data_IF_601740930956
#
_entry.id   IF_601740930956
#
_cell.length_a   1.000
_cell.length_b   1.000
_cell.length_c   1.000
_cell.angle_alpha   90.00
_cell.angle_beta   90.00
_cell.angle_gamma   90.00
#
_symmetry.space_group_name_H-M   'P 1'
#
loop_
_entity.id
_entity.type
_entity.pdbx_description
1 polymer ?
#
# COMPACT_ATOMS: atom_id res chain seq x y z
N UNK A 1 32.34 29.66 -70.97
CA UNK A 1 32.30 28.84 -71.49
C UNK A 1 33.94 28.10 -71.16
N UNK A 2 33.47 26.59 -71.13
CA UNK A 2 34.47 25.69 -71.05
C UNK A 2 35.69 25.84 -69.82
N UNK A 3 35.88 24.29 -68.93
CA UNK A 3 35.76 23.13 -68.83
C UNK A 3 35.60 22.12 -67.47
N UNK A 4 35.02 21.07 -67.68
CA UNK A 4 35.13 20.23 -67.03
C UNK A 4 36.40 19.73 -66.99
N UNK A 5 36.65 18.36 -66.00
CA UNK A 5 36.99 17.11 -65.81
C UNK A 5 36.72 17.13 -64.32
N UNK A 6 36.79 16.03 -63.33
CA UNK A 6 36.12 14.58 -63.73
C UNK A 6 36.27 13.74 -62.43
N UNK A 7 35.19 13.53 -62.28
CA UNK A 7 34.66 11.88 -61.93
C UNK A 7 35.36 11.31 -60.45
N UNK A 8 34.58 10.23 -59.95
CA UNK A 8 34.27 10.14 -58.37
C UNK A 8 35.29 8.78 -58.18
N UNK A 9 35.43 9.13 -56.34
CA UNK A 9 35.01 8.29 -55.29
C UNK A 9 34.17 7.69 -54.61
N UNK A 10 33.34 7.01 -53.98
CA UNK A 10 32.76 6.32 -53.29
C UNK A 10 32.98 6.04 -51.94
N UNK A 11 31.87 6.22 -50.79
CA UNK A 11 31.86 6.12 -49.51
C UNK A 11 30.50 6.06 -48.85
N UNK A 12 30.13 4.79 -48.71
CA UNK A 12 29.12 4.38 -48.14
C UNK A 12 28.66 5.23 -46.90
N UNK A 13 27.71 5.69 -46.81
CA UNK A 13 26.92 6.67 -45.31
C UNK A 13 26.41 5.64 -44.77
N UNK A 14 26.99 5.22 -43.71
CA UNK A 14 26.64 4.36 -42.82
C UNK A 14 25.68 5.10 -41.96
N UNK A 15 24.36 5.19 -41.61
CA UNK A 15 24.03 6.28 -40.68
C UNK A 15 24.10 5.45 -39.05
N UNK A 16 25.17 6.78 -38.22
CA UNK A 16 25.41 5.91 -36.60
C UNK A 16 24.39 6.11 -36.20
N UNK A 17 23.32 4.77 -35.89
CA UNK A 17 22.28 4.67 -35.06
C UNK A 17 22.75 5.47 -33.86
N UNK A 18 21.91 6.36 -32.82
CA UNK A 18 22.14 6.71 -31.81
C UNK A 18 22.13 6.27 -30.63
N UNK A 19 23.26 5.28 -29.60
CA UNK A 19 23.22 4.75 -29.05
C UNK A 19 22.70 5.34 -27.22
N UNK A 20 21.47 4.92 -27.07
CA UNK A 20 21.05 4.99 -26.13
C UNK A 20 19.91 4.78 -25.58
N UNK A 21 19.60 3.26 -25.65
CA UNK A 21 18.54 2.83 -25.14
C UNK A 21 18.63 1.47 -24.56
N UNK A 22 18.68 1.38 -22.99
CA UNK A 22 18.73 0.35 -21.81
C UNK A 22 19.19 -0.46 -21.90
N UNK A 23 20.40 -0.19 -20.93
CA UNK A 23 21.28 -1.37 -20.29
C UNK A 23 20.32 -1.55 -19.25
N UNK A 24 19.02 -2.36 -19.50
CA UNK A 24 18.11 -3.63 -18.83
C UNK A 24 19.60 -4.28 -18.40
N UNK A 25 20.01 -4.35 -17.32
CA UNK A 25 21.16 -5.34 -16.89
C UNK A 25 19.56 -6.28 -16.82
N UNK A 26 20.33 -7.30 -17.52
CA UNK A 26 20.10 -8.51 -17.82
C UNK A 26 20.56 -9.61 -16.19
N UNK A 27 19.65 -10.11 -15.39
CA UNK A 27 20.16 -10.65 -14.23
C UNK A 27 20.56 -12.24 -14.18
N UNK A 28 21.34 -12.41 -14.95
CA UNK A 28 22.40 -13.77 -15.45
C UNK A 28 22.61 -14.67 -13.81
N UNK A 29 21.35 -15.70 -13.97
CA UNK A 29 21.66 -16.44 -13.07
C UNK A 29 21.86 -17.88 -13.67
N UNK A 30 22.33 -18.59 -13.41
CA UNK A 30 22.93 -20.21 -13.80
C UNK A 30 21.51 -21.30 -13.00
N UNK A 31 21.27 -20.86 -12.01
CA UNK A 31 20.54 -22.03 -11.01
C UNK A 31 19.36 -20.78 -10.51
N UNK A 32 17.92 -21.91 -10.80
CA UNK A 32 16.84 -21.31 -9.32
C UNK A 32 16.57 -22.67 -8.55
N UNK A 33 16.90 -22.30 -6.95
CA UNK A 33 16.34 -23.15 -6.22
C UNK A 33 15.29 -22.87 -5.64
N UNK A 34 14.60 -23.74 -5.46
CA UNK A 34 13.22 -23.69 -4.36
C UNK A 34 13.23 -24.31 -2.96
N UNK A 35 13.30 -23.90 -2.31
CA UNK A 35 12.82 -23.81 -1.15
C UNK A 35 11.79 -23.81 -0.04
N UNK A 36 11.02 -24.53 0.71
CA UNK A 36 9.90 -24.82 1.57
C UNK A 36 10.31 -24.49 2.50
N UNK A 37 10.47 -23.17 4.14
CA UNK A 37 11.03 -22.66 5.00
C UNK A 37 9.41 -22.60 5.82
N UNK A 38 9.16 -23.87 6.87
CA UNK A 38 8.13 -23.84 7.13
C UNK A 38 7.65 -22.94 8.53
N UNK A 39 8.56 -22.27 8.58
CA UNK A 39 8.42 -20.71 9.84
C UNK A 39 9.03 -19.58 9.28
N UNK A 40 9.11 -19.48 7.58
CA UNK A 40 8.83 -18.42 7.17
C UNK A 40 7.60 -17.58 7.20
N UNK A 41 6.74 -17.44 8.41
CA UNK A 41 5.49 -16.66 8.14
C UNK A 41 5.36 -15.23 8.23
N UNK A 42 6.08 -15.03 8.26
CA UNK A 42 6.72 -13.25 8.90
C UNK A 42 7.92 -12.56 7.95
N UNK A 43 7.70 -11.42 7.97
CA UNK A 43 8.90 -10.97 7.43
C UNK A 43 10.22 -10.39 8.06
N UNK A 44 10.24 -10.64 9.95
CA UNK A 44 11.20 -10.93 10.46
C UNK A 44 12.16 -11.84 10.01
N UNK A 45 11.21 -13.01 9.81
CA UNK A 45 12.15 -14.46 9.20
C UNK A 45 12.17 -14.42 7.96
N UNK A 46 11.92 -13.67 7.09
CA UNK A 46 12.32 -13.32 5.56
C UNK A 46 13.71 -12.10 5.68
N UNK A 47 13.58 -11.03 6.32
CA UNK A 47 14.76 -10.16 6.43
C UNK A 47 15.86 -10.95 7.14
N UNK A 48 15.54 -11.95 8.00
CA UNK A 48 16.28 -12.51 8.46
C UNK A 48 17.17 -13.29 7.22
N UNK A 49 16.37 -14.10 6.65
CA UNK A 49 16.69 -14.90 5.29
C UNK A 49 17.84 -13.73 4.78
N UNK A 50 17.24 -12.98 4.10
CA UNK A 50 17.51 -11.96 3.34
C UNK A 50 19.35 -11.21 4.10
N UNK A 51 18.92 -10.92 5.30
CA UNK A 51 20.46 -10.80 6.03
C UNK A 51 21.62 -11.98 6.05
N UNK A 52 21.01 -13.00 6.39
CA UNK A 52 22.00 -14.07 5.96
C UNK A 52 22.61 -14.58 5.18
N UNK A 53 22.13 -14.35 3.65
CA UNK A 53 22.19 -14.64 2.33
C UNK A 53 22.94 -13.63 1.73
N UNK A 54 22.95 -12.21 2.59
CA UNK A 54 23.57 -10.81 1.82
C UNK A 54 24.67 -11.19 2.00
N UNK A 55 25.71 -12.20 2.34
CA UNK A 55 26.93 -12.26 2.12
C UNK A 55 27.36 -13.37 0.41
N UNK A 56 26.68 -13.37 0.13
CA UNK A 56 26.76 -14.33 -1.11
C UNK A 56 26.86 -13.66 -1.90
N UNK A 57 28.12 -13.93 -3.23
CA UNK A 57 28.08 -12.93 -3.79
C UNK A 57 27.31 -13.41 -5.34
N UNK A 58 27.39 -14.77 -5.36
CA UNK A 58 26.13 -15.90 -6.42
C UNK A 58 25.28 -15.64 -6.36
N UNK A 59 24.42 -14.85 -5.52
CA UNK A 59 23.07 -15.07 -5.19
C UNK A 59 22.56 -13.53 -6.19
N UNK A 60 21.86 -13.42 -6.81
CA UNK A 60 21.82 -12.58 -8.14
C UNK A 60 19.85 -12.31 -7.26
N UNK A 61 18.83 -13.08 -7.18
CA UNK A 61 17.82 -12.33 -6.32
C UNK A 61 17.33 -13.18 -5.35
N UNK A 62 16.34 -12.83 -4.72
CA UNK A 62 15.77 -13.68 -3.80
C UNK A 62 13.95 -13.49 -3.64
N UNK A 63 13.41 -14.45 -4.23
CA UNK A 63 11.91 -13.95 -4.22
C UNK A 63 11.21 -14.65 -3.10
N UNK A 64 10.17 -14.18 -2.39
CA UNK A 64 10.10 -15.12 -1.11
C UNK A 64 8.27 -14.42 -1.56
N UNK A 65 7.95 -16.17 -1.14
CA UNK A 65 6.32 -15.85 -1.13
C UNK A 65 5.99 -16.53 0.20
N UNK A 66 5.62 -15.75 1.39
CA UNK A 66 5.31 -15.93 2.42
C UNK A 66 3.86 -16.58 2.64
N UNK A 67 3.07 -16.29 1.84
CA UNK A 67 1.35 -17.24 1.85
C UNK A 67 1.76 -18.72 1.84
N UNK A 68 2.51 -19.32 0.83
CA UNK A 68 3.03 -20.47 0.79
C UNK A 68 4.41 -21.15 1.13
N UNK A 69 4.50 -19.73 1.88
CA UNK A 69 6.13 -20.32 2.51
C UNK A 69 7.15 -21.08 1.94
N UNK A 70 7.55 -20.15 0.67
CA UNK A 70 8.67 -20.52 -0.68
C UNK A 70 9.26 -19.59 -0.70
N UNK A 71 10.63 -19.93 -0.73
CA UNK A 71 11.77 -18.85 -0.68
C UNK A 71 12.32 -19.20 -2.23
N UNK A 72 12.39 -18.52 -3.28
CA UNK A 72 13.22 -19.08 -4.48
C UNK A 72 14.47 -18.36 -4.70
N UNK A 73 15.35 -18.88 -5.02
CA UNK A 73 16.76 -18.18 -4.62
C UNK A 73 17.66 -18.31 -6.28
N UNK A 74 17.74 -17.19 -7.10
CA UNK A 74 18.35 -17.10 -8.16
C UNK A 74 19.90 -17.29 -7.80
N UNK A 75 20.74 -18.09 -8.46
CA UNK A 75 22.42 -17.67 -7.91
C UNK A 75 23.03 -18.38 -9.11
N UNK A 76 24.32 -18.42 -9.24
CA UNK A 76 25.26 -18.59 -9.96
C UNK A 76 26.05 -19.73 -9.47
N UNK A 77 26.33 -20.02 -8.03
CA UNK A 77 26.74 -21.25 -7.39
C UNK A 77 26.37 -22.65 -6.96
N UNK A 78 26.69 -23.57 -6.06
CA UNK A 78 26.15 -24.25 -5.57
C UNK A 78 25.73 -23.92 -4.51
N UNK A 79 24.44 -24.94 -4.59
CA UNK A 79 23.48 -24.66 -3.72
C UNK A 79 23.26 -25.67 -2.16
N UNK A 80 24.49 -26.08 -1.94
CA UNK A 80 24.58 -26.65 -0.29
C UNK A 80 25.43 -25.64 0.48
N UNK A 81 26.06 -24.60 -0.12
CA UNK A 81 26.37 -23.51 1.14
C UNK A 81 25.58 -22.77 1.38
N UNK A 82 24.19 -22.49 0.32
CA UNK A 82 23.29 -21.69 0.58
C UNK A 82 22.36 -22.46 1.55
N UNK A 83 22.07 -23.60 1.41
CA UNK A 83 21.04 -24.73 2.07
C UNK A 83 22.00 -24.66 3.38
N UNK A 84 23.21 -24.62 3.77
CA UNK A 84 23.86 -24.83 5.30
C UNK A 84 23.33 -23.56 6.06
N UNK A 85 23.50 -22.53 5.04
CA UNK A 85 23.13 -21.10 5.91
C UNK A 85 21.86 -21.23 6.10
N UNK A 86 20.67 -21.41 5.14
CA UNK A 86 19.63 -21.84 5.71
C UNK A 86 19.15 -22.23 7.07
N UNK A 87 19.64 -23.78 6.87
CA UNK A 87 19.46 -24.22 7.76
C UNK A 87 20.09 -24.01 9.06
N UNK A 88 20.94 -23.21 9.34
CA UNK A 88 21.53 -22.51 10.47
C UNK A 88 20.09 -21.60 11.30
N UNK A 89 19.02 -21.15 10.38
CA UNK A 89 18.30 -19.89 10.53
C UNK A 89 17.52 -20.77 11.77
N UNK A 90 17.10 -22.03 11.75
CA UNK A 90 16.33 -23.11 12.51
C UNK A 90 14.90 -22.94 12.15
N UNK A 91 14.52 -22.42 10.97
CA UNK A 91 13.46 -21.87 10.38
C UNK A 91 12.82 -23.41 9.56
N UNK A 92 13.48 -24.43 9.37
CA UNK A 92 12.83 -25.63 9.13
C UNK A 92 13.35 -25.46 7.34
N UNK A 93 14.16 -24.53 6.77
CA UNK A 93 14.14 -24.58 5.52
C UNK A 93 14.65 -26.32 4.82
N UNK A 94 13.98 -26.87 3.62
CA UNK A 94 14.41 -27.33 2.98
C UNK A 94 14.18 -27.16 1.48
N UNK A 95 15.55 -27.69 0.77
CA UNK A 95 15.16 -28.02 -0.53
C UNK A 95 14.47 -28.77 -1.11
N UNK A 96 13.22 -28.27 -1.81
CA UNK A 96 12.61 -28.83 -3.13
C UNK A 96 12.91 -29.27 -4.39
N UNK A 97 13.57 -28.48 -5.27
CA UNK A 97 13.78 -28.21 -6.38
C UNK A 97 15.27 -27.62 -6.78
N UNK A 98 15.88 -27.76 -7.83
CA UNK A 98 17.02 -26.79 -8.15
C UNK A 98 17.11 -27.23 -9.90
N UNK A 99 16.80 -25.70 -10.39
CA UNK A 99 16.74 -26.08 -12.35
C UNK A 99 17.68 -25.54 -12.61
N UNK A 100 18.15 -25.76 -13.84
CA UNK A 100 18.62 -24.73 -14.63
C UNK A 100 17.82 -23.26 -14.82
N UNK A 101 18.38 -22.09 -14.87
CA UNK A 101 18.39 -21.21 -14.68
C UNK A 101 17.57 -20.65 -16.19
N UNK A 102 16.65 -20.82 -16.90
CA UNK A 102 15.98 -19.73 -18.39
C UNK A 102 16.14 -18.39 -18.57
N UNK A 103 16.43 -17.66 -19.07
CA UNK A 103 15.51 -16.47 -18.82
C UNK A 103 14.66 -15.93 -18.55
N UNK A 104 13.67 -17.04 -18.88
CA UNK A 104 12.21 -16.47 -18.72
C UNK A 104 11.78 -16.56 -17.43
N UNK A 105 12.38 -17.66 -16.56
CA UNK A 105 12.17 -18.18 -15.40
C UNK A 105 13.22 -16.57 -14.51
N UNK A 106 14.04 -16.53 -14.51
CA UNK A 106 15.02 -15.80 -13.82
C UNK A 106 14.35 -14.35 -14.07
N UNK A 107 13.10 -13.86 -14.99
CA UNK A 107 12.19 -12.65 -15.33
C UNK A 107 11.66 -12.51 -14.39
N UNK A 108 10.93 -13.94 -14.04
CA UNK A 108 9.56 -13.92 -13.53
C UNK A 108 9.50 -13.84 -11.92
N UNK A 109 10.91 -14.53 -11.56
CA UNK A 109 11.33 -14.72 -10.03
C UNK A 109 11.71 -12.94 -9.92
N UNK A 110 12.41 -12.19 -10.27
CA UNK A 110 12.73 -10.80 -10.37
C UNK A 110 11.27 -9.94 -10.19
N UNK A 111 10.48 -10.27 -11.60
CA UNK A 111 9.29 -9.66 -11.56
C UNK A 111 8.45 -9.36 -10.82
N UNK A 112 8.68 -11.15 -9.83
CA UNK A 112 7.76 -11.42 -8.29
C UNK A 112 8.09 -10.91 -7.33
N UNK A 113 9.47 -10.35 -6.89
CA UNK A 113 10.08 -9.97 -6.08
C UNK A 113 10.22 -7.83 -6.43
N UNK A 114 9.98 -7.20 -7.43
CA UNK A 114 9.90 -6.18 -7.69
C UNK A 114 8.62 -5.19 -7.56
N UNK A 115 7.56 -7.07 -7.70
CA UNK A 115 6.04 -6.10 -7.44
C UNK A 115 5.58 -6.40 -6.03
N UNK A 116 6.37 -7.44 -5.40
CA UNK A 116 6.23 -7.82 -3.85
C UNK A 116 6.15 -6.23 -2.94
N UNK A 117 7.93 -5.84 -3.73
CA UNK A 117 8.33 -4.76 -2.83
C UNK A 117 7.33 -3.69 -2.89
N UNK A 118 7.33 -3.19 -4.36
CA UNK A 118 6.35 -2.42 -4.77
C UNK A 118 4.70 -2.11 -4.27
N UNK A 119 4.65 -2.97 -3.68
CA UNK A 119 2.98 -3.12 -3.63
C UNK A 119 3.35 -2.75 -1.64
N UNK A 120 4.39 -3.65 -1.29
CA UNK A 120 4.75 -3.16 -0.02
C UNK A 120 5.09 -1.37 0.31
N UNK A 121 6.14 -0.51 -0.93
CA UNK A 121 6.17 0.53 -0.64
C UNK A 121 4.89 1.45 -1.19
N UNK A 122 3.96 0.78 -2.00
CA UNK A 122 2.59 1.62 -1.73
C UNK A 122 1.79 1.36 -0.50
N UNK A 123 1.28 0.34 0.18
CA UNK A 123 0.69 -0.06 1.33
C UNK A 123 1.40 1.41 2.63
N UNK A 124 2.52 1.64 2.57
CA UNK A 124 3.59 2.38 3.07
C UNK A 124 3.22 3.80 3.26
N UNK A 125 3.30 3.83 2.05
CA UNK A 125 2.52 5.52 1.30
C UNK A 125 0.97 5.97 1.72
N UNK A 126 0.18 4.62 1.67
CA UNK A 126 -1.54 4.83 1.76
C UNK A 126 -1.62 4.90 3.03
N UNK A 127 -0.66 4.46 4.00
CA UNK A 127 -0.83 4.51 5.69
C UNK A 127 -0.50 6.03 6.31
N UNK A 128 0.82 6.82 5.33
CA UNK A 128 1.43 7.83 5.85
C UNK A 128 0.31 8.93 5.35
N UNK A 129 -0.07 8.39 4.81
CA UNK A 129 -1.31 9.90 3.91
C UNK A 129 -2.47 9.56 4.90
N UNK A 130 -2.93 8.43 5.12
CA UNK A 130 -4.14 7.93 5.94
C UNK A 130 -3.62 8.62 7.36
N UNK A 131 -2.76 8.69 7.98
CA UNK A 131 -2.45 8.77 9.26
C UNK A 131 -2.58 10.55 9.46
N UNK A 132 -1.57 11.04 8.68
CA UNK A 132 -1.68 12.59 8.17
C UNK A 132 -2.83 13.35 8.36
N UNK A 133 -4.32 12.68 7.37
CA UNK A 133 -5.06 13.04 7.14
C UNK A 133 -6.06 12.93 8.45
N UNK A 134 -5.71 12.04 9.09
CA UNK A 134 -6.44 11.86 10.75
C UNK A 134 -6.24 12.58 11.50
N UNK A 135 -4.82 13.27 11.46
CA UNK A 135 -4.51 14.41 12.55
C UNK A 135 -5.05 15.63 12.23
N UNK A 136 -4.83 15.57 10.85
CA UNK A 136 -4.92 16.94 10.15
C UNK A 136 -6.63 17.08 10.39
N UNK A 137 -7.39 16.34 9.64
CA UNK A 137 -9.02 16.64 10.42
C UNK A 137 -9.35 16.41 11.19
N UNK A 138 -9.07 15.56 12.24
CA UNK A 138 -9.31 15.59 13.16
C UNK A 138 -9.79 16.69 14.31
N UNK A 139 -8.22 17.43 13.94
CA UNK A 139 -8.23 18.69 14.94
C UNK A 139 -8.84 19.74 14.17
N UNK A 140 -8.92 19.60 12.69
CA UNK A 140 -9.71 20.78 12.20
C UNK A 140 -10.83 20.70 12.33
N UNK A 141 -11.55 19.66 12.36
CA UNK A 141 -12.62 19.23 12.74
C UNK A 141 -13.20 19.66 14.07
N UNK A 142 -12.52 19.20 15.18
CA UNK A 142 -12.98 20.05 16.56
C UNK A 142 -13.01 21.34 16.45
N UNK A 143 -11.80 21.95 15.77
CA UNK A 143 -11.81 23.75 15.67
C UNK A 143 -13.00 24.59 14.92
N UNK A 144 -13.47 23.36 13.76
CA UNK A 144 -14.26 24.35 12.92
C UNK A 144 -15.72 23.73 13.25
N UNK A 145 -15.76 22.81 14.54
CA UNK A 145 -17.18 22.52 15.02
C UNK A 145 -17.63 21.41 14.12
N UNK A 146 -17.10 20.75 12.89
CA UNK A 146 -17.74 20.11 11.97
C UNK A 146 -17.66 18.70 12.50
N UNK A 147 -19.01 17.85 12.43
CA UNK A 147 -19.24 16.05 12.33
C UNK A 147 -18.66 15.79 11.21
N UNK A 148 -18.79 16.24 10.05
CA UNK A 148 -18.14 15.91 8.94
C UNK A 148 -16.66 15.70 8.47
N UNK A 149 -16.15 16.66 9.35
CA UNK A 149 -14.48 16.07 9.23
C UNK A 149 -14.03 15.65 10.35
N UNK A 150 -14.65 15.27 11.71
CA UNK A 150 -14.74 14.49 12.36
C UNK A 150 -14.79 12.92 11.98
N UNK A 151 -16.05 12.69 11.79
CA UNK A 151 -16.29 11.36 11.00
C UNK A 151 -15.54 10.85 9.41
N UNK A 152 -15.07 11.58 8.76
CA UNK A 152 -14.02 11.45 8.10
C UNK A 152 -12.48 11.04 8.18
N UNK A 153 -12.74 11.94 9.47
CA UNK A 153 -10.53 11.31 10.35
C UNK A 153 -10.34 10.67 10.60
N UNK A 154 -11.67 9.27 11.40
CA UNK A 154 -12.21 8.13 11.59
C UNK A 154 -11.91 6.90 10.52
N UNK A 155 -12.56 7.89 9.44
CA UNK A 155 -12.18 6.82 8.33
C UNK A 155 -11.52 6.32 8.03
N UNK A 156 -10.32 7.84 7.41
CA UNK A 156 -8.79 8.21 7.57
C UNK A 156 -7.75 7.34 8.53
N UNK A 157 -8.29 6.95 9.86
CA UNK A 157 -7.77 6.27 10.67
C UNK A 157 -8.07 4.67 10.62
N UNK A 158 -9.00 4.54 10.24
CA UNK A 158 -9.60 3.11 10.48
C UNK A 158 -8.85 2.64 9.20
N UNK A 159 -8.35 3.16 7.71
CA UNK A 159 -7.83 2.62 6.85
C UNK A 159 -6.32 2.61 7.13
N UNK A 160 -5.61 3.74 8.27
CA UNK A 160 -4.50 3.79 8.48
C UNK A 160 -4.22 2.28 9.05
N UNK A 161 -5.33 1.89 10.08
CA UNK A 161 -5.21 0.70 10.95
C UNK A 161 -5.13 -0.60 10.35
N UNK A 162 -5.70 -0.18 9.14
CA UNK A 162 -6.06 -1.58 7.97
C UNK A 162 -4.33 -2.18 7.06
N UNK A 163 -4.11 -0.75 7.17
CA UNK A 163 -2.77 -0.86 6.19
C UNK A 163 -1.69 -1.26 7.28
N UNK A 164 -1.52 -0.36 8.29
CA UNK A 164 -0.77 -0.64 9.47
C UNK A 164 -0.61 -2.24 10.17
N UNK A 165 -2.11 -2.89 9.58
CA UNK A 165 -2.01 -4.10 10.07
C UNK A 165 -1.66 -5.16 9.13
N UNK A 166 -2.13 -4.83 7.98
CA UNK A 166 -1.85 -5.05 6.65
C UNK A 166 0.11 -5.80 6.50
N UNK A 167 0.87 -4.49 7.07
CA UNK A 167 1.47 -4.12 7.35
C UNK A 167 2.76 -4.87 8.34
N UNK A 168 1.97 -4.84 9.09
CA UNK A 168 2.35 -5.97 10.51
C UNK A 168 1.99 -7.15 10.50
N UNK A 169 0.71 -7.52 9.57
CA UNK A 169 1.16 -9.29 9.74
C UNK A 169 2.14 -9.57 8.56
N UNK A 170 2.55 -8.46 7.51
CA UNK A 170 4.58 -9.20 7.22
C UNK A 170 4.71 -9.28 8.68
N UNK A 171 4.92 -10.26 9.06
CA UNK A 171 5.83 -10.23 10.40
C UNK A 171 5.41 -11.13 11.51
N UNK A 172 4.19 -11.77 11.62
CA UNK A 172 3.72 -11.74 12.81
C UNK A 172 2.74 -12.92 12.52
N UNK A 173 2.28 -14.09 13.78
CA UNK A 173 1.88 -15.19 13.39
C UNK A 173 0.02 -15.05 13.60
N UNK A 174 -0.50 -15.59 12.95
CA UNK A 174 -2.42 -15.23 13.13
C UNK A 174 -2.47 -15.22 14.42
N UNK A 175 -2.38 -15.58 15.46
CA UNK A 175 -2.88 -15.03 16.88
C UNK A 175 -2.57 -13.81 16.64
N UNK A 176 -1.37 -13.24 16.58
CA UNK A 176 -0.86 -11.99 17.10
C UNK A 176 -1.43 -10.71 15.79
N UNK A 177 -1.78 -11.37 15.19
CA UNK A 177 -2.48 -10.55 13.83
C UNK A 177 -3.65 -10.18 14.25
N UNK A 178 -4.63 -11.17 14.42
CA UNK A 178 -5.99 -11.36 15.03
C UNK A 178 -6.06 -10.38 16.37
N UNK A 179 -5.23 -10.33 17.26
CA UNK A 179 -4.89 -9.73 18.53
C UNK A 179 -5.06 -8.22 18.27
N UNK A 180 -3.90 -7.84 17.15
CA UNK A 180 -3.65 -6.42 16.69
C UNK A 180 -5.13 -5.79 15.74
N UNK A 181 -5.37 -6.81 15.41
CA UNK A 181 -6.65 -6.58 14.50
C UNK A 181 -8.39 -6.17 15.53
N UNK A 182 -7.92 -6.99 16.77
CA UNK A 182 -9.30 -6.74 17.34
C UNK A 182 -8.86 -5.52 18.14
N UNK A 183 -7.74 -5.46 18.63
CA UNK A 183 -7.55 -4.20 19.24
C UNK A 183 -7.46 -2.78 18.18
N UNK A 184 -7.32 -2.84 17.42
CA UNK A 184 -7.52 -1.53 16.47
C UNK A 184 -9.01 -1.41 15.76
N UNK A 185 -9.66 -2.52 15.88
CA UNK A 185 -11.30 -2.36 15.85
C UNK A 185 -11.79 -1.95 17.33
N UNK A 186 -11.61 -2.06 18.45
CA UNK A 186 -11.97 -1.74 19.41
C UNK A 186 -11.73 -0.31 19.60
N UNK A 187 -10.81 0.22 19.47
CA UNK A 187 -10.36 1.63 19.39
C UNK A 187 -11.28 2.14 18.04
N UNK A 188 -11.72 1.97 17.17
CA UNK A 188 -12.63 2.39 16.03
C UNK A 188 -13.71 2.23 16.61
N UNK A 189 -14.56 1.57 17.37
CA UNK A 189 -15.74 1.20 17.98
C UNK A 189 -15.77 2.48 18.66
N UNK A 190 -15.31 2.74 19.77
CA UNK A 190 -15.00 3.75 20.58
C UNK A 190 -14.82 5.34 19.92
N UNK A 191 -14.24 5.34 19.02
CA UNK A 191 -14.10 6.58 18.14
C UNK A 191 -15.71 7.06 17.28
N UNK A 192 -15.99 5.95 16.87
CA UNK A 192 -17.36 5.98 16.20
C UNK A 192 -18.51 6.00 17.02
N UNK A 193 -18.60 5.60 17.62
CA UNK A 193 -19.52 5.83 18.82
C UNK A 193 -19.77 7.03 19.39
N UNK A 194 -18.49 7.71 19.46
CA UNK A 194 -18.24 8.90 20.06
C UNK A 194 -18.26 10.36 19.03
N UNK A 195 -17.93 9.83 17.97
CA UNK A 195 -18.64 10.67 16.64
C UNK A 195 -20.07 11.06 16.70
N UNK A 196 -20.65 9.45 16.94
CA UNK A 196 -22.46 9.33 16.32
C UNK A 196 -22.58 10.26 17.90
N UNK A 197 -22.49 9.87 19.01
CA UNK A 197 -22.57 10.72 19.89
C UNK A 197 -22.23 12.25 20.25
N UNK A 198 -21.58 12.97 19.48
CA UNK A 198 -21.58 14.20 19.22
C UNK A 198 -22.21 14.73 17.76
N UNK A 199 -22.61 14.24 17.08
CA UNK A 199 -23.45 14.32 16.34
C UNK A 199 -24.91 14.17 16.90
N UNK A 200 -25.32 13.27 17.52
CA UNK A 200 -26.63 14.20 18.32
C UNK A 200 -26.30 14.83 19.55
N UNK A 201 -25.63 15.06 20.32
CA UNK A 201 -24.68 16.49 21.11
C UNK A 201 -25.41 17.68 20.35
N UNK A 202 -24.91 17.67 18.79
CA UNK A 202 -24.68 19.12 18.85
C UNK A 202 -26.12 19.44 17.61
N UNK A 203 -27.13 18.01 17.07
CA UNK A 203 -28.42 18.18 16.95
C UNK A 203 -29.31 18.79 18.09
N UNK A 204 -29.16 18.30 19.78
CA UNK A 204 -29.99 19.09 20.11
C UNK A 204 -29.63 20.37 21.00
N UNK A 205 -28.75 20.40 20.88
CA UNK A 205 -27.37 21.43 21.55
C UNK A 205 -27.24 22.47 20.54
N UNK A 206 -27.03 22.56 18.98
CA UNK A 206 -26.54 23.04 18.25
C UNK A 206 -25.18 22.92 18.11
N UNK A 207 -24.49 23.71 17.15
CA UNK A 207 -22.94 23.66 16.59
C UNK A 207 -23.18 24.42 15.57
N UNK A 208 -21.86 25.85 15.53
CA UNK A 208 -21.21 26.49 14.51
C UNK A 208 -20.59 26.05 13.51
N UNK A 209 -20.75 25.15 12.74
CA UNK A 209 -19.74 24.36 11.45
C UNK A 209 -18.74 26.12 10.66
N UNK A 210 -17.61 25.79 10.86
CA UNK A 210 -17.40 26.97 10.03
C UNK A 210 -17.10 26.46 8.79
N UNK A 211 -17.55 26.91 7.63
CA UNK A 211 -17.95 26.10 6.38
C UNK A 211 -16.53 26.92 5.74
N UNK A 212 -15.87 27.24 5.77
CA UNK A 212 -14.58 27.57 5.14
C UNK A 212 -13.55 26.97 5.55
N UNK A 213 -13.16 26.61 6.84
CA UNK A 213 -11.75 25.71 7.08
C UNK A 213 -12.49 24.11 6.64
N UNK A 214 -13.87 24.02 6.84
CA UNK A 214 -14.35 22.63 6.20
C UNK A 214 -14.44 22.47 4.74
N UNK A 215 -14.97 22.89 4.26
CA UNK A 215 -14.55 22.98 2.92
C UNK A 215 -12.54 23.16 2.74
N UNK A 216 -12.51 23.54 2.88
CA UNK A 216 -10.71 23.79 2.61
C UNK A 216 -10.05 22.50 2.87
N UNK A 217 -10.43 21.84 4.34
CA UNK A 217 -9.57 20.63 4.84
C UNK A 217 -10.02 19.28 4.03
N UNK A 218 -11.31 19.51 3.65
CA UNK A 218 -12.02 18.37 2.81
C UNK A 218 -11.34 18.79 1.28
N UNK A 219 -11.37 19.46 1.02
CA UNK A 219 -10.18 19.90 -0.37
C UNK A 219 -9.38 19.08 -0.60
N UNK A 220 -8.27 19.74 0.56
CA UNK A 220 -6.79 19.10 0.83
C UNK A 220 -7.36 17.35 0.41
N UNK A 221 -7.94 17.06 1.55
CA UNK A 221 -8.32 15.27 2.08
C UNK A 221 -8.44 15.00 0.32
N UNK A 222 -9.49 15.50 -0.54
CA UNK A 222 -9.85 15.14 -1.29
C UNK A 222 -8.79 15.42 -2.26
N UNK A 223 -7.64 15.69 -2.52
CA UNK A 223 -6.75 15.58 -3.39
C UNK A 223 -5.69 14.22 -2.98
N UNK A 224 -5.49 13.99 -1.48
CA UNK A 224 -4.99 13.60 -1.40
C UNK A 224 -5.69 11.70 -1.28
N UNK A 225 -6.51 11.75 -1.10
CA UNK A 225 -7.45 10.53 -1.55
C UNK A 225 -7.46 9.98 -2.79
N UNK A 226 -7.58 11.03 -3.50
CA UNK A 226 -7.71 11.26 -5.09
C UNK A 226 -6.36 10.56 -5.45
N UNK A 227 -5.46 11.22 -5.11
CA UNK A 227 -3.70 10.62 -5.22
C UNK A 227 -3.37 9.03 -4.63
N UNK A 228 -4.30 8.90 -3.69
CA UNK A 228 -4.34 7.25 -3.25
C UNK A 228 -4.86 6.55 -3.81
N UNK A 229 -5.95 6.98 -4.62
CA UNK A 229 -6.64 5.87 -5.53
C UNK A 229 -6.12 6.08 -6.52
N UNK A 230 -5.63 6.74 -7.23
CA UNK A 230 -4.69 7.06 -8.48
C UNK A 230 -3.21 5.88 -8.21
N UNK A 231 -3.02 6.01 -7.18
CA UNK A 231 -1.89 4.68 -6.95
C UNK A 231 -2.00 3.75 -6.93
N UNK A 232 -3.35 3.40 -5.84
CA UNK A 232 -3.88 1.88 -6.50
C UNK A 232 -4.26 1.30 -7.49
N UNK A 233 -4.80 2.56 -8.39
CA UNK A 233 -5.58 1.89 -9.81
C UNK A 233 -4.24 1.28 -10.97
N UNK A 234 -2.84 1.46 -10.50
CA UNK A 234 -1.95 1.04 -11.27
C UNK A 234 -1.99 -0.37 -10.83
N UNK A 235 -2.50 -0.52 -9.78
CA UNK A 235 -1.82 -2.36 -9.10
C UNK A 235 -3.31 -2.81 -8.79
N UNK A 236 -4.17 -2.14 -10.07
CA UNK A 236 -5.90 -2.94 -9.48
C UNK A 236 -6.07 -4.66 -10.34
N UNK A 237 -5.26 -4.77 -10.62
CA UNK A 237 -4.76 -6.43 -10.78
C UNK A 237 -4.50 -7.36 -9.37
N UNK A 238 -3.45 -6.97 -8.57
CA UNK A 238 -3.47 -7.14 -6.98
C UNK A 238 -4.27 -8.11 -6.42
N UNK A 239 -3.53 -8.82 -5.47
CA UNK A 239 -4.68 -9.46 -4.81
C UNK A 239 -5.68 -8.98 -3.86
N UNK A 240 -6.17 -9.83 -3.57
CA UNK A 240 -7.88 -9.17 -2.83
C UNK A 240 -7.77 -8.07 -1.51
N UNK A 241 -6.21 -7.83 -1.27
CA UNK A 241 -6.01 -6.91 0.08
C UNK A 241 -5.98 -5.56 -1.03
N UNK A 242 -5.86 -5.30 -2.52
CA UNK A 242 -5.73 -4.38 -3.55
C UNK A 242 -7.21 -3.74 -3.49
N UNK A 243 -7.79 -5.20 -3.90
CA UNK A 243 -9.27 -4.69 -4.20
C UNK A 243 -9.81 -3.81 -3.26
N UNK A 244 -9.80 -4.36 -1.90
CA UNK A 244 -10.28 -3.55 -0.56
C UNK A 244 -9.91 -2.32 -0.73
N UNK A 245 -8.51 -1.94 -0.93
CA UNK A 245 -8.22 -0.81 -0.93
C UNK A 245 -8.60 0.45 -2.38
N UNK A 246 -9.06 -0.03 -3.08
CA UNK A 246 -9.56 0.97 -4.14
C UNK A 246 -11.05 0.87 -3.94
N UNK A 247 -11.93 0.09 -2.74
CA UNK A 247 -13.46 0.43 -2.81
C UNK A 247 -12.85 1.73 -1.28
N UNK A 248 -12.55 1.44 -0.24
CA UNK A 248 -12.18 2.35 0.50
C UNK A 248 -11.15 3.89 0.32
N UNK A 249 -10.47 4.09 -0.46
CA UNK A 249 -10.33 5.34 -1.40
C UNK A 249 -10.84 5.83 -2.26
N UNK A 250 -12.14 4.99 -2.61
CA UNK A 250 -12.97 5.46 -3.47
C UNK A 250 -14.38 6.04 -2.78
N UNK A 251 -14.68 5.65 -1.69
CA UNK A 251 -15.68 6.01 -0.86
C UNK A 251 -14.70 7.52 0.04
N UNK A 252 -13.54 7.47 0.41
CA UNK A 252 -13.10 8.43 0.74
C UNK A 252 -13.49 9.59 -0.44
N UNK A 253 -13.05 9.64 -1.53
CA UNK A 253 -13.11 10.91 -2.13
C UNK A 253 -14.99 10.82 -2.29
N UNK A 254 -15.63 9.88 -2.39
CA UNK A 254 -17.33 10.22 -1.89
C UNK A 254 -17.71 10.99 -0.76
N UNK A 255 -17.24 10.94 -0.01
CA UNK A 255 -17.55 11.17 1.67
C UNK A 255 -16.81 12.57 1.65
N UNK A 256 -15.11 12.93 0.85
CA UNK A 256 -14.71 14.18 1.04
C UNK A 256 -15.79 15.17 0.22
N UNK A 257 -16.31 14.89 -1.04
CA UNK A 257 -17.40 15.57 -2.12
C UNK A 257 -18.46 16.08 -1.06
N UNK A 258 -19.25 14.71 -0.01
CA UNK A 258 -19.70 15.05 0.19
C UNK A 258 -19.94 16.24 1.85
N UNK A 259 -18.58 16.33 1.97
CA UNK A 259 -18.04 17.30 3.17
C UNK A 259 -18.00 18.52 2.50
N UNK A 260 -17.39 18.59 1.37
CA UNK A 260 -17.67 20.17 0.85
C UNK A 260 -19.02 20.62 0.17
N UNK A 261 -19.83 19.90 -0.13
CA UNK A 261 -20.86 20.12 -0.17
C UNK A 261 -21.96 20.16 0.87
N UNK A 262 -21.61 19.75 2.06
CA UNK A 262 -21.99 20.18 3.06
C UNK A 262 -21.47 21.41 3.71
N UNK A 263 -20.33 21.94 4.10
CA UNK A 263 -19.56 22.95 3.93
C UNK A 263 -20.18 24.22 3.18
N UNK A 264 -20.56 24.22 1.78
CA UNK A 264 -21.14 24.84 0.90
C UNK A 264 -22.62 25.19 1.64
N UNK A 265 -23.59 23.90 1.81
CA UNK A 265 -24.96 23.95 2.36
C UNK A 265 -24.87 24.76 3.56
N UNK A 266 -23.84 24.69 4.41
CA UNK A 266 -23.71 25.36 5.60
C UNK A 266 -23.95 26.59 5.42
N UNK A 267 -22.92 27.39 4.51
CA UNK A 267 -22.54 28.54 4.52
C UNK A 267 -23.96 29.40 4.14
N UNK A 268 -24.43 28.58 3.03
CA UNK A 268 -25.59 29.38 2.10
C UNK A 268 -26.82 29.12 3.17
N UNK A 269 -27.05 28.11 3.52
CA UNK A 269 -28.51 27.81 4.60
C UNK A 269 -27.88 28.48 6.02
N UNK A 270 -26.83 28.92 6.41
CA UNK A 270 -26.60 29.07 8.15
C UNK A 270 -26.87 27.88 9.05
N UNK A 271 -27.04 26.63 8.90
CA UNK A 271 -27.78 26.08 9.51
C UNK A 271 -26.73 24.82 9.52
N UNK A 272 -26.65 24.17 10.77
CA UNK A 272 -25.40 23.04 11.06
C UNK A 272 -26.20 21.29 10.38
N UNK A 273 -27.10 21.18 10.17
CA UNK A 273 -27.90 20.32 9.52
C UNK A 273 -27.14 19.18 8.03
N UNK A 274 -26.65 19.88 7.25
CA UNK A 274 -25.78 19.28 6.04
C UNK A 274 -24.92 18.80 6.63
N UNK A 275 -23.63 19.27 7.65
CA UNK A 275 -22.48 19.06 8.26
C UNK A 275 -22.98 17.48 9.31
N UNK A 276 -23.93 17.60 10.26
CA UNK A 276 -25.05 16.19 10.61
C UNK A 276 -25.26 15.42 9.95
N UNK A 277 -25.57 15.80 8.77
CA UNK A 277 -25.93 14.22 8.00
C UNK A 277 -24.91 13.58 7.28
N UNK A 278 -23.83 14.60 7.36
CA UNK A 278 -22.59 13.88 6.51
C UNK A 278 -21.67 13.04 7.76
N UNK A 279 -21.71 13.68 9.03
CA UNK A 279 -20.95 13.13 9.98
C UNK A 279 -21.70 11.76 10.77
N UNK A 280 -22.98 11.99 10.45
CA UNK A 280 -23.44 10.57 10.56
C UNK A 280 -23.30 9.50 9.44
N UNK A 281 -23.21 9.80 8.40
CA UNK A 281 -23.11 8.95 7.36
C UNK A 281 -21.33 8.37 7.54
N UNK A 282 -20.69 9.11 7.49
CA UNK A 282 -19.47 9.21 7.81
C UNK A 282 -18.78 8.00 9.16
N UNK A 283 -19.49 8.52 10.18
CA UNK A 283 -19.73 7.61 11.85
C UNK A 283 -20.08 5.85 11.72
N UNK A 284 -21.49 5.90 11.01
CA UNK A 284 -21.79 4.89 10.66
C UNK A 284 -20.92 3.85 9.50
N UNK A 285 -20.86 4.53 8.66
CA UNK A 285 -19.97 3.49 8.05
C UNK A 285 -18.74 3.03 9.05
N UNK A 286 -17.81 4.03 10.00
CA UNK A 286 -16.72 4.06 10.36
C UNK A 286 -17.26 2.38 11.40
N UNK A 287 -18.27 3.18 11.95
CA UNK A 287 -18.97 1.88 12.72
C UNK A 287 -19.54 0.38 12.29
N UNK A 288 -19.58 0.45 11.26
CA UNK A 288 -19.76 -1.00 10.05
C UNK A 288 -18.47 -1.61 10.19
N UNK A 289 -16.99 -0.47 9.42
CA UNK A 289 -15.92 -1.12 9.54
C UNK A 289 -15.11 -1.15 10.87
N UNK A 290 -15.36 -1.26 11.83
CA UNK A 290 -15.00 -1.58 13.26
C UNK A 290 -15.55 -3.02 13.78
N UNK A 291 -17.08 -3.19 13.88
CA UNK A 291 -17.50 -4.38 13.65
C UNK A 291 -17.08 -5.46 12.69
N UNK A 292 -16.62 -5.10 11.63
CA UNK A 292 -16.07 -6.45 10.88
C UNK A 292 -14.89 -6.78 10.87
N UNK A 293 -14.48 -5.97 11.57
CA UNK A 293 -12.79 -5.95 11.89
C UNK A 293 -13.06 -6.80 13.09
N UNK A 294 -13.73 -6.67 14.09
CA UNK A 294 -14.41 -7.39 15.25
C UNK A 294 -14.81 -8.90 14.87
N UNK A 295 -15.10 -9.25 13.97
CA UNK A 295 -15.70 -10.44 13.60
C UNK A 295 -14.46 -11.19 12.37
N UNK A 296 -13.41 -10.92 12.51
CA UNK A 296 -12.81 -11.54 12.22
C UNK A 296 -12.10 -12.50 13.27
N UNK A 297 -11.89 -14.00 12.40
CA UNK A 297 -11.72 -14.84 13.58
C UNK A 297 -10.45 -15.85 13.06
N UNK A 298 -9.69 -15.77 13.96
CA UNK A 298 -8.11 -16.42 14.25
C UNK A 298 -8.28 -18.18 14.36
#
# INVERSE_FOLDING_TARGET
MSKTCGAPCGGDATPIADTDMRRSSEASGKWVSVYAVPKMDCPSEERMIRLALNGFEEIRVLSFDLSNRRLEVVHDGEVEPITAKLTTLGLGASLQETAAADPESIKAVGDTSASAAQESGTLRWLLGINAVLFVVEMTAGLIAHSTGLIGESLDNFADAAVYGLALYAVGHSVKMQVRAAHLAGVLQLILAVGVLAEVVRRFVFGSEPESLMMMAIAFVALIANTSCLLLISKHREGGAHMKASWIFSANDVVINLGVITAGALVAWTGTNYPDLIIGTIAGVIVLNGARRILALKG
#
